data_IF_080035702736
#
_entry.id   IF_080035702736
#
_cell.length_a   1.000
_cell.length_b   1.000
_cell.length_c   1.000
_cell.angle_alpha   90.00
_cell.angle_beta   90.00
_cell.angle_gamma   90.00
#
_symmetry.space_group_name_H-M   'P 1'
#
loop_
_entity.id
_entity.type
_entity.pdbx_description
1 polymer ?
#
# COMPACT_ATOMS: atom_id res chain seq x y z
N UNK A 1 9.63 -6.37 -10.00
CA UNK A 1 8.60 -6.28 -9.92
C UNK A 1 7.59 -7.02 -9.10
N UNK A 2 7.01 -6.89 -8.22
CA UNK A 2 6.43 -7.84 -7.01
C UNK A 2 5.05 -7.06 -7.36
N UNK A 3 4.38 -8.55 -7.53
CA UNK A 3 2.30 -7.95 -7.39
C UNK A 3 1.85 -9.06 -6.62
N UNK A 4 1.23 -8.06 -5.62
CA UNK A 4 0.58 -9.27 -4.47
C UNK A 4 -0.89 -8.50 -4.09
N UNK A 5 -1.56 -9.48 -3.58
CA UNK A 5 -3.16 -8.98 -3.34
C UNK A 5 -3.40 -9.62 -2.32
N UNK A 6 -3.54 -8.80 -1.27
CA UNK A 6 -4.13 -9.38 0.61
C UNK A 6 -5.48 -8.98 0.64
N UNK A 7 -6.26 -9.84 1.26
CA UNK A 7 -7.39 -9.52 1.84
C UNK A 7 -7.32 -8.86 3.45
N UNK A 8 -8.00 -8.27 3.69
CA UNK A 8 -7.95 -7.08 5.14
C UNK A 8 -9.47 -6.96 5.53
N UNK A 9 -9.60 -7.15 6.71
CA UNK A 9 -10.77 -6.84 7.46
C UNK A 9 -11.01 -5.53 8.02
N UNK A 10 -10.00 -4.47 7.35
CA UNK A 10 -9.96 -2.80 7.50
C UNK A 10 -10.74 -2.46 6.22
N UNK A 11 -11.70 -1.79 6.44
CA UNK A 11 -12.25 -0.28 5.35
C UNK A 11 -10.86 0.11 4.07
N UNK A 12 -11.18 0.30 3.07
CA UNK A 12 -10.63 0.64 1.94
C UNK A 12 -9.99 1.83 2.22
N UNK A 13 -10.44 2.77 2.66
CA UNK A 13 -9.99 4.23 3.22
C UNK A 13 -8.99 3.94 4.67
N UNK A 14 -9.18 2.80 5.49
CA UNK A 14 -8.10 2.98 6.17
C UNK A 14 -7.27 1.81 5.79
N UNK A 15 -7.06 1.10 5.25
CA UNK A 15 -5.72 0.43 4.33
C UNK A 15 -5.26 1.07 3.50
N UNK A 16 -5.75 2.24 2.93
CA UNK A 16 -4.70 3.18 2.33
C UNK A 16 -3.86 4.42 3.36
N UNK A 17 -4.80 4.29 4.64
CA UNK A 17 -4.46 5.81 5.32
C UNK A 17 -3.27 5.00 5.42
N UNK A 18 -2.93 3.99 6.32
CA UNK A 18 -2.50 2.63 6.68
C UNK A 18 -1.05 2.59 5.96
N UNK A 19 -1.50 2.59 4.48
CA UNK A 19 -0.32 2.56 3.41
C UNK A 19 0.70 4.00 3.35
N UNK A 20 0.26 4.94 3.47
CA UNK A 20 0.34 6.49 3.65
C UNK A 20 1.01 6.26 4.90
N UNK A 21 0.37 6.28 6.22
CA UNK A 21 1.51 6.67 7.00
C UNK A 21 2.76 5.52 6.93
N UNK A 22 2.89 4.17 6.62
CA UNK A 22 3.62 3.24 6.14
C UNK A 22 4.86 3.59 5.52
N UNK A 23 4.97 4.38 4.56
CA UNK A 23 5.03 4.50 3.02
C UNK A 23 5.99 5.99 2.92
N UNK A 24 5.11 6.65 3.54
CA UNK A 24 5.61 8.31 3.37
C UNK A 24 6.63 8.63 4.01
N UNK A 25 6.78 10.04 3.89
CA UNK A 25 8.06 11.07 4.90
C UNK A 25 8.10 10.63 6.50
N UNK A 26 6.78 10.06 6.70
CA UNK A 26 6.80 9.29 7.86
C UNK A 26 7.72 8.11 8.51
N UNK A 27 7.66 7.42 7.23
CA UNK A 27 7.95 5.71 6.84
C UNK A 27 9.16 5.90 6.81
N UNK A 28 9.26 5.07 5.08
CA UNK A 28 10.19 4.63 4.43
C UNK A 28 10.64 6.02 3.62
N UNK A 29 10.09 7.16 4.08
CA UNK A 29 10.40 8.36 3.32
C UNK A 29 10.34 8.66 1.32
N UNK A 30 9.33 7.61 1.28
CA UNK A 30 9.00 7.78 -0.01
C UNK A 30 8.35 9.09 -0.37
N UNK A 31 8.11 9.81 -1.43
CA UNK A 31 7.03 10.81 -2.30
C UNK A 31 5.56 10.60 -2.63
N UNK A 32 4.77 10.80 -2.01
CA UNK A 32 2.90 10.28 -2.80
C UNK A 32 3.62 11.20 -3.61
N UNK A 33 3.32 10.29 -4.93
CA UNK A 33 3.01 11.22 -6.18
C UNK A 33 1.83 10.71 -6.60
N UNK A 34 0.67 10.08 -6.14
CA UNK A 34 -0.49 9.98 -6.29
C UNK A 34 -1.30 9.65 -5.37
N UNK A 35 -2.73 10.06 -4.82
CA UNK A 35 -3.63 10.14 -3.55
C UNK A 35 -4.79 9.77 -4.27
N UNK A 36 -5.65 8.71 -3.81
CA UNK A 36 -7.21 8.89 -4.34
C UNK A 36 -7.72 8.25 -2.88
N UNK A 37 -8.90 8.39 -3.05
CA UNK A 37 -9.76 7.25 -1.80
C UNK A 37 -9.43 6.16 -1.72
N UNK A 38 -9.15 5.35 -2.75
CA UNK A 38 -8.62 3.44 -2.97
C UNK A 38 -7.31 3.24 -3.51
N UNK A 39 -6.44 4.77 -4.41
CA UNK A 39 -5.22 4.17 -4.72
C UNK A 39 -4.73 4.94 -4.40
N UNK A 40 -2.75 4.78 -3.86
CA UNK A 40 -1.76 5.81 -2.82
C UNK A 40 -0.58 4.90 -4.09
N UNK A 41 0.30 6.08 -4.73
CA UNK A 41 1.36 5.65 -5.52
C UNK A 41 2.69 6.41 -4.33
N UNK A 42 3.10 5.87 -4.51
CA UNK A 42 4.55 6.29 -3.72
C UNK A 42 6.31 5.98 -4.50
N UNK A 43 6.80 6.97 -4.86
CA UNK A 43 7.97 6.72 -5.63
C UNK A 43 9.26 7.41 -4.75
N UNK A 44 10.29 6.93 -4.90
CA UNK A 44 11.55 7.15 -4.29
C UNK A 44 12.64 6.02 -4.13
N UNK A 45 14.35 6.60 -4.13
CA UNK A 45 15.14 5.39 -3.54
C UNK A 45 15.21 4.72 -4.98
N UNK A 46 14.74 4.97 -6.25
CA UNK A 46 14.71 4.22 -7.36
C UNK A 46 14.06 3.22 -7.94
N UNK A 47 12.42 3.08 -7.06
CA UNK A 47 11.78 2.57 -7.47
C UNK A 47 10.30 3.42 -6.96
N UNK A 48 9.01 2.47 -6.69
CA UNK A 48 7.83 2.75 -6.23
C UNK A 48 7.49 1.68 -5.86
N UNK A 49 6.03 2.22 -4.81
CA UNK A 49 5.12 0.99 -4.61
C UNK A 49 3.73 1.56 -4.63
N UNK A 50 2.91 0.93 -5.48
CA UNK A 50 1.37 1.28 -5.75
C UNK A 50 0.55 0.01 -4.83
N UNK A 51 -0.22 0.90 -4.17
CA UNK A 51 -1.60 -0.02 -3.40
C UNK A 51 -2.95 0.71 -3.77
N UNK A 52 -3.46 -0.41 -4.14
CA UNK A 52 -5.13 -0.07 -4.28
C UNK A 52 -5.81 -1.03 -3.43
N UNK A 53 -6.78 -0.45 -3.56
CA UNK A 53 -7.70 -1.01 -1.74
C UNK A 53 -9.27 -1.28 -2.79
N UNK A 54 -9.47 -2.25 -2.53
CA UNK A 54 -11.20 -2.56 -3.05
C UNK A 54 -12.08 -2.72 -2.06
N UNK A 55 -13.50 -2.62 -1.65
CA UNK A 55 -14.26 -3.13 -0.40
C UNK A 55 -14.69 -4.27 -1.16
N UNK A 56 -14.62 -4.91 0.06
CA UNK A 56 -15.25 -6.35 -0.38
C UNK A 56 -16.42 -6.67 1.39
N UNK A 57 -17.14 -7.75 1.09
CA UNK A 57 -18.29 -8.14 1.32
C UNK A 57 -17.51 -8.24 3.22
N UNK A 58 -16.35 -8.21 4.01
CA UNK A 58 -16.41 -8.59 4.78
C UNK A 58 -14.87 -7.73 4.98
N UNK A 59 -14.61 -6.59 4.89
CA UNK A 59 -13.52 -5.65 4.72
C UNK A 59 -13.02 -5.35 3.32
N UNK A 60 -11.70 -5.05 3.35
CA UNK A 60 -10.72 -4.45 1.84
C UNK A 60 -10.19 -5.63 1.34
N UNK A 61 -10.09 -5.90 0.00
CA UNK A 61 -8.75 -6.57 -0.64
C UNK A 61 -7.91 -5.19 -1.26
N UNK A 62 -6.57 -5.89 -1.11
CA UNK A 62 -5.53 -4.48 -0.95
C UNK A 62 -4.41 -5.18 -2.03
N UNK A 63 -4.29 -4.78 -3.61
CA UNK A 63 -3.61 -5.24 -4.44
C UNK A 63 -2.34 -3.81 -4.36
N UNK A 64 -0.83 -4.49 -3.92
CA UNK A 64 0.22 -3.75 -3.91
C UNK A 64 0.89 -4.54 -5.14
N UNK A 65 1.46 -3.02 -5.87
CA UNK A 65 2.96 -3.16 -6.81
C UNK A 65 3.64 -3.20 -6.22
N UNK A 66 5.04 -3.23 -6.45
CA UNK A 66 5.95 -2.55 -5.96
C UNK A 66 7.66 -3.06 -6.73
N UNK A 67 8.66 -1.77 -7.28
CA UNK A 67 9.52 -2.14 -7.80
C UNK A 67 10.38 -1.19 -6.85
N UNK A 68 11.68 -2.38 -6.66
CA UNK A 68 12.99 -2.05 -5.44
C UNK A 68 12.56 -2.40 -3.92
N UNK A 69 10.52 -2.13 -3.73
CA UNK A 69 10.75 -2.19 -2.44
C UNK A 69 9.68 -3.39 -2.27
N UNK A 70 10.05 -5.00 -2.36
CA UNK A 70 9.49 -6.08 -2.32
C UNK A 70 9.25 -6.10 -0.88
N UNK A 71 10.83 -6.27 -0.32
CA UNK A 71 10.72 -6.33 1.17
C UNK A 71 9.76 -5.78 2.21
N UNK A 72 9.65 -4.47 2.04
CA UNK A 72 8.87 -3.48 2.74
C UNK A 72 7.34 -3.46 2.46
N UNK A 73 6.52 -3.73 1.34
CA UNK A 73 5.63 -4.29 0.88
C UNK A 73 5.25 -5.68 1.24
N UNK A 74 5.51 -6.98 1.42
CA UNK A 74 5.70 -8.21 2.65
C UNK A 74 5.47 -7.33 3.89
N UNK A 75 6.05 -6.68 4.52
CA UNK A 75 6.61 -6.45 5.76
C UNK A 75 4.84 -5.74 6.11
N UNK A 76 4.36 -4.51 4.90
CA UNK A 76 3.09 -3.99 5.10
C UNK A 76 2.29 -4.87 5.04
N UNK A 77 2.08 -5.86 4.44
CA UNK A 77 0.84 -6.88 4.55
C UNK A 77 0.46 -7.86 5.54
N UNK A 78 2.29 -7.77 6.17
CA UNK A 78 1.82 -8.88 8.01
C UNK A 78 1.19 -8.18 8.75
N UNK A 79 1.49 -6.45 8.41
CA UNK A 79 0.63 -5.27 9.21
C UNK A 79 -0.86 -5.75 9.14
N UNK A 80 -1.02 -5.50 8.07
CA UNK A 80 -2.56 -5.29 7.72
C UNK A 80 -3.57 -6.49 7.67
N UNK A 81 -3.06 -7.60 7.72
CA UNK A 81 -3.56 -9.15 7.77
C UNK A 81 -4.54 -9.11 8.90
#
# INVERSE_FOLDING_TARGET
>A
MLKITTKTKLSPEEAIKRAAEFFSPGGYKLEVKEQQSNCVYFEGGGGGVEVTACAEKKGASVDLISQEWDYQVKEFIRKIR
#
